data_IF_984982457089
#
_entry.id   IF_984982457089
#
_cell.length_a   1.000
_cell.length_b   1.000
_cell.length_c   1.000
_cell.angle_alpha   90.00
_cell.angle_beta   90.00
_cell.angle_gamma   90.00
#
_symmetry.space_group_name_H-M   'P 1'
#
loop_
_entity.id
_entity.type
_entity.pdbx_description
1 polymer ?
#
# COMPACT_ATOMS: atom_id res chain seq x y z
N UNK A 1 -10.44 -8.03 28.89
CA UNK A 1 -10.92 -9.15 27.47
C UNK A 1 -10.24 -8.82 26.48
N UNK A 2 -9.54 -10.05 25.91
CA UNK A 2 -8.65 -9.30 24.53
C UNK A 2 -9.83 -9.24 23.21
N UNK A 3 -8.83 -8.29 22.11
CA UNK A 3 -9.70 -8.07 21.34
C UNK A 3 -10.52 -9.25 20.61
N UNK A 4 -10.13 -10.52 20.55
CA UNK A 4 -10.78 -11.86 19.98
C UNK A 4 -11.80 -12.43 20.70
N UNK A 5 -11.42 -12.07 22.06
CA UNK A 5 -12.38 -12.59 23.15
C UNK A 5 -14.06 -11.88 22.79
N UNK A 6 -13.75 -10.33 22.84
CA UNK A 6 -15.01 -9.56 22.49
C UNK A 6 -15.50 -9.90 21.10
N UNK A 7 -14.77 -9.61 19.92
CA UNK A 7 -15.16 -10.05 18.67
C UNK A 7 -15.86 -11.61 18.76
N UNK A 8 -15.62 -12.80 19.69
CA UNK A 8 -16.40 -14.01 19.52
C UNK A 8 -17.11 -14.24 20.38
N UNK A 9 -17.10 -13.12 21.14
CA UNK A 9 -18.80 -13.09 22.53
C UNK A 9 -19.97 -11.93 21.52
N UNK A 10 -19.59 -11.35 20.93
CA UNK A 10 -20.28 -10.54 19.65
C UNK A 10 -20.82 -11.98 18.66
N UNK A 11 -19.81 -12.60 17.69
CA UNK A 11 -20.43 -13.70 17.11
C UNK A 11 -21.32 -14.26 17.69
N UNK A 12 -21.28 -15.24 18.72
CA UNK A 12 -21.47 -15.77 19.52
C UNK A 12 -23.45 -15.30 19.68
N UNK A 13 -23.30 -14.25 20.31
CA UNK A 13 -24.79 -13.44 20.76
C UNK A 13 -25.46 -12.88 19.28
N UNK A 14 -24.70 -13.06 18.12
CA UNK A 14 -25.79 -13.05 17.18
C UNK A 14 -25.69 -14.57 16.61
N UNK A 15 -25.05 -15.67 16.89
CA UNK A 15 -25.57 -16.89 16.14
C UNK A 15 -26.62 -17.35 17.03
N UNK A 16 -26.70 -16.83 18.55
CA UNK A 16 -27.68 -17.56 19.19
C UNK A 16 -29.03 -16.62 18.88
N UNK A 17 -29.12 -15.59 18.26
CA UNK A 17 -30.38 -15.21 17.98
C UNK A 17 -31.26 -16.24 16.76
N UNK A 18 -30.74 -17.50 16.20
CA UNK A 18 -30.96 -18.52 15.43
C UNK A 18 -31.33 -17.87 13.94
N UNK A 19 -31.27 -16.30 13.67
CA UNK A 19 -32.00 -15.60 12.73
C UNK A 19 -30.77 -15.05 11.98
N UNK A 20 -29.53 -15.17 11.85
CA UNK A 20 -28.37 -14.84 11.50
C UNK A 20 -28.68 -15.29 9.89
N UNK A 21 -27.67 -14.03 9.22
CA UNK A 21 -27.36 -14.57 7.96
C UNK A 21 -25.79 -14.32 7.79
N UNK A 22 -25.08 -14.40 6.80
CA UNK A 22 -23.62 -14.02 6.51
C UNK A 22 -23.37 -13.01 7.17
N UNK A 23 -24.36 -11.92 6.79
CA UNK A 23 -24.22 -10.25 6.78
C UNK A 23 -24.51 -9.95 7.93
N UNK A 24 -24.80 -10.95 8.78
CA UNK A 24 -25.34 -10.14 10.19
C UNK A 24 -23.95 -10.18 11.22
N UNK A 25 -23.58 -11.09 10.68
CA UNK A 25 -21.39 -11.16 11.46
C UNK A 25 -20.36 -9.59 10.99
N UNK A 26 -21.18 -9.11 9.68
CA UNK A 26 -20.16 -7.94 9.20
C UNK A 26 -20.02 -6.73 9.77
N UNK A 27 -20.77 -6.54 10.78
CA UNK A 27 -20.40 -5.29 11.99
C UNK A 27 -19.41 -5.90 12.83
N UNK A 28 -19.48 -6.82 13.40
CA UNK A 28 -18.40 -7.65 14.31
C UNK A 28 -16.81 -7.37 13.57
N UNK A 29 -17.05 -8.13 12.43
CA UNK A 29 -15.99 -8.15 11.59
C UNK A 29 -15.03 -6.36 11.41
N UNK A 30 -16.06 -5.47 10.86
CA UNK A 30 -15.78 -4.01 10.70
C UNK A 30 -15.12 -3.92 12.16
N UNK A 31 -15.57 -3.71 13.02
CA UNK A 31 -15.25 -3.49 14.46
C UNK A 31 -14.05 -4.09 14.92
N UNK A 32 -14.11 -5.45 14.59
CA UNK A 32 -12.54 -6.00 14.95
C UNK A 32 -11.03 -5.40 14.16
N UNK A 33 -11.60 -4.86 12.87
CA UNK A 33 -10.43 -4.53 12.19
C UNK A 33 -10.19 -3.44 12.34
N UNK A 34 -11.41 -1.99 13.26
CA UNK A 34 -11.26 -0.83 13.48
C UNK A 34 -10.76 -0.87 14.96
N UNK A 35 -10.11 -2.00 15.64
CA UNK A 35 -9.94 -2.24 16.85
C UNK A 35 -8.05 -2.37 16.67
N UNK A 36 -7.78 -2.62 15.58
CA UNK A 36 -6.06 -3.28 15.36
C UNK A 36 -5.29 -2.12 15.65
N UNK A 37 -5.94 -1.31 14.90
CA UNK A 37 -5.07 -0.28 15.11
C UNK A 37 -5.58 1.46 14.71
N UNK A 38 -4.97 2.71 14.96
CA UNK A 38 -6.47 3.75 15.00
C UNK A 38 -6.47 3.97 13.56
N UNK A 39 -5.77 4.16 12.82
CA UNK A 39 -5.98 4.38 11.14
C UNK A 39 -6.40 3.75 10.80
N UNK A 40 -6.82 2.15 11.36
CA UNK A 40 -7.25 1.48 9.93
C UNK A 40 -8.90 1.11 10.28
N UNK A 41 -9.32 0.56 9.21
CA UNK A 41 -10.94 0.65 8.44
C UNK A 41 -11.09 -0.66 7.87
N UNK A 42 -12.45 -0.76 8.05
CA UNK A 42 -12.65 -1.99 6.71
C UNK A 42 -14.17 -1.61 6.64
N UNK A 43 -14.32 -1.31 4.99
CA UNK A 43 -15.41 -0.74 4.44
C UNK A 43 -15.80 -1.90 4.12
N UNK A 44 -17.32 -2.49 4.64
CA UNK A 44 -17.93 -3.38 4.26
C UNK A 44 -18.33 -2.68 2.66
N UNK A 45 -18.92 -3.67 1.60
CA UNK A 45 -19.40 -4.13 0.53
C UNK A 45 -18.40 -2.48 -0.24
N UNK A 46 -17.14 -2.53 -0.62
CA UNK A 46 -16.54 -1.62 -1.77
C UNK A 46 -17.39 -1.56 -2.87
N UNK A 47 -16.95 -0.65 -3.49
CA UNK A 47 -16.79 -0.58 -4.79
C UNK A 47 -16.29 -1.94 -5.66
N UNK A 48 -17.00 -2.18 -6.67
CA UNK A 48 -16.42 -3.22 -7.56
C UNK A 48 -15.43 -3.30 -8.35
N UNK A 49 -14.86 -4.00 -8.23
CA UNK A 49 -13.15 -4.04 -9.34
C UNK A 49 -12.94 -5.24 -9.94
N UNK A 50 -12.10 -4.97 -10.80
CA UNK A 50 -12.29 -5.83 -12.05
C UNK A 50 -12.27 -6.95 -11.60
N UNK A 51 -11.93 -7.63 -10.38
CA UNK A 51 -12.00 -9.37 -10.20
C UNK A 51 -13.32 -9.39 -9.33
N UNK A 52 -13.81 -8.64 -8.79
CA UNK A 52 -14.82 -8.76 -8.79
C UNK A 52 -15.40 -7.99 -7.24
N UNK A 53 -16.19 -7.99 -6.37
CA UNK A 53 -16.14 -7.27 -4.85
C UNK A 53 -16.17 -8.06 -4.02
N UNK A 54 -14.90 -8.31 -3.21
CA UNK A 54 -15.02 -8.87 -1.72
C UNK A 54 -15.76 -8.02 -0.86
N UNK A 55 -15.84 -9.02 0.21
CA UNK A 55 -16.95 -8.46 1.29
C UNK A 55 -16.47 -7.04 1.90
N UNK A 56 -15.31 -7.04 2.09
CA UNK A 56 -14.31 -6.01 2.76
C UNK A 56 -13.48 -5.47 1.89
N UNK A 57 -12.99 -4.24 1.77
CA UNK A 57 -12.02 -3.50 1.45
C UNK A 57 -11.08 -2.98 2.80
N UNK A 58 -9.65 -3.85 3.39
CA UNK A 58 -9.31 -3.00 4.96
C UNK A 58 -8.25 -1.98 4.00
N UNK A 59 -8.52 -0.49 4.66
CA UNK A 59 -7.20 0.50 4.32
C UNK A 59 -7.06 1.01 5.65
N UNK A 60 -5.51 1.48 5.52
CA UNK A 60 -4.70 2.26 6.69
C UNK A 60 -4.89 3.63 6.25
N UNK A 61 -5.76 4.96 6.73
CA UNK A 61 -5.95 6.18 5.89
C UNK A 61 -6.61 5.88 4.56
N UNK A 62 -5.88 5.77 3.75
CA UNK A 62 -6.28 6.36 2.30
C UNK A 62 -5.59 5.04 1.43
N UNK A 63 -4.42 4.07 1.99
CA UNK A 63 -3.80 3.08 1.18
C UNK A 63 -4.58 2.08 1.87
N UNK A 64 -4.89 1.55 0.63
CA UNK A 64 -5.54 -0.49 1.07
C UNK A 64 -4.88 -1.55 0.65
N UNK A 65 -4.29 -1.87 2.63
CA UNK A 65 -3.77 -2.94 2.91
C UNK A 65 -3.96 -4.83 2.39
N UNK A 66 -5.42 -4.81 2.07
CA UNK A 66 -6.29 -6.05 1.90
C UNK A 66 -7.04 -6.06 1.91
N UNK A 67 -8.01 -7.04 1.45
CA UNK A 67 -9.44 -7.54 1.52
C UNK A 67 -9.69 -8.57 2.33
N UNK A 68 -10.93 -8.79 2.77
CA UNK A 68 -11.45 -9.77 3.72
C UNK A 68 -12.75 -10.35 2.68
N UNK A 69 -13.04 -11.56 2.39
CA UNK A 69 -14.51 -12.35 2.06
C UNK A 69 -14.54 -12.84 3.01
N UNK A 70 -15.48 -12.67 3.38
CA UNK A 70 -16.71 -13.46 4.63
C UNK A 70 -17.66 -14.24 4.24
N UNK A 71 -17.56 -15.47 4.44
CA UNK A 71 -18.62 -16.91 4.03
C UNK A 71 -19.45 -16.81 5.53
N UNK A 72 -20.82 -17.35 5.77
CA UNK A 72 -21.77 -17.71 7.18
C UNK A 72 -20.93 -18.96 8.17
N UNK A 73 -21.13 -18.50 9.39
CA UNK A 73 -20.73 -19.51 10.20
C UNK A 73 -20.71 -20.76 9.83
N UNK A 74 -21.57 -21.94 9.53
CA UNK A 74 -21.16 -22.68 9.51
C UNK A 74 -20.59 -23.64 7.97
N UNK A 75 -20.12 -22.31 7.46
CA UNK A 75 -19.45 -22.84 5.53
C UNK A 75 -18.15 -22.98 5.91
N UNK A 76 -17.19 -23.61 5.69
CA UNK A 76 -16.13 -24.06 5.76
C UNK A 76 -15.18 -23.46 4.56
N UNK A 77 -14.45 -22.98 4.78
CA UNK A 77 -13.37 -22.41 3.98
C UNK A 77 -12.37 -23.42 3.11
N UNK A 78 -12.91 -24.60 3.26
CA UNK A 78 -11.73 -25.65 2.59
C UNK A 78 -12.78 -26.18 2.09
N UNK A 79 -11.99 -26.74 0.71
CA UNK A 79 -13.24 -27.96 0.02
C UNK A 79 -14.14 -27.30 -1.09
N UNK A 80 -14.17 -25.93 -1.08
CA UNK A 80 -15.16 -25.06 -1.75
C UNK A 80 -15.64 -25.95 -2.96
N UNK A 81 -16.81 -25.19 -3.40
CA UNK A 81 -17.04 -26.35 -4.99
C UNK A 81 -17.62 -25.53 -5.65
N UNK A 82 -17.39 -25.83 -7.03
CA UNK A 82 -18.13 -24.87 -8.33
C UNK A 82 -17.91 -23.07 -8.08
N UNK A 83 -19.22 -22.39 -8.01
CA UNK A 83 -19.32 -21.08 -7.80
C UNK A 83 -17.84 -19.90 -7.56
N UNK A 84 -17.53 -20.76 -5.52
CA UNK A 84 -17.39 -20.42 -4.61
C UNK A 84 -15.71 -20.35 -4.72
N UNK A 85 -15.34 -21.97 -4.97
CA UNK A 85 -14.05 -22.27 -5.59
C UNK A 85 -13.58 -21.47 -6.79
N UNK A 86 -14.75 -21.10 -7.93
CA UNK A 86 -13.69 -20.05 -9.11
C UNK A 86 -13.59 -18.33 -8.42
N UNK A 87 -14.58 -18.61 -7.84
CA UNK A 87 -14.45 -16.91 -7.45
C UNK A 87 -13.25 -16.92 -6.28
N UNK A 88 -12.83 -17.74 -5.01
CA UNK A 88 -11.81 -17.82 -4.14
C UNK A 88 -10.82 -17.98 -5.27
N UNK A 89 -10.30 -18.59 -6.17
CA UNK A 89 -9.23 -19.14 -7.10
C UNK A 89 -8.72 -17.76 -7.77
N UNK A 90 -10.07 -16.51 -8.64
CA UNK A 90 -9.61 -15.52 -9.00
C UNK A 90 -9.42 -14.61 -7.88
N UNK A 91 -9.91 -14.35 -6.81
CA UNK A 91 -9.74 -13.24 -5.82
C UNK A 91 -8.01 -13.64 -4.88
N UNK A 92 -7.92 -14.89 -5.16
CA UNK A 92 -5.98 -15.19 -4.80
C UNK A 92 -5.03 -14.87 -5.41
N UNK A 93 -5.68 -15.09 -6.79
CA UNK A 93 -4.63 -13.98 -8.29
C UNK A 93 -4.76 -12.95 -8.08
N UNK A 94 -5.61 -12.39 -7.98
CA UNK A 94 -6.15 -10.75 -8.40
C UNK A 94 -5.55 -10.07 -6.90
N UNK A 95 -5.36 -10.65 -5.69
CA UNK A 95 -5.65 -9.64 -4.18
C UNK A 95 -4.23 -10.57 -3.65
N UNK A 96 -3.62 -9.67 -3.80
CA UNK A 96 -2.25 -9.59 -3.44
C UNK A 96 -2.07 -9.96 -1.46
N UNK A 97 -3.03 -9.62 -0.15
CA UNK A 97 -3.09 -9.98 0.60
C UNK A 97 -5.02 -9.76 1.11
N UNK A 98 -5.44 -11.08 1.61
CA UNK A 98 -6.37 -11.82 1.17
C UNK A 98 -7.09 -12.76 2.58
N UNK A 99 -7.69 -12.45 3.40
CA UNK A 99 -8.21 -13.24 4.40
C UNK A 99 -9.73 -13.64 3.78
N UNK A 100 -9.57 -15.25 3.86
CA UNK A 100 -11.03 -15.83 4.14
C UNK A 100 -11.61 -16.04 5.52
N UNK A 101 -12.67 -15.53 6.07
CA UNK A 101 -13.62 -16.02 6.96
C UNK A 101 -14.59 -16.46 7.09
N UNK A 102 -15.11 -17.64 8.22
CA UNK A 102 -16.21 -17.46 8.17
C UNK A 102 -17.27 -16.97 9.61
N UNK A 103 -15.89 -16.32 10.74
CA UNK A 103 -15.67 -15.79 11.68
C UNK A 103 -14.97 -16.79 13.15
N UNK A 104 -14.75 -18.08 12.38
CA UNK A 104 -14.04 -19.29 13.42
C UNK A 104 -12.92 -19.72 12.77
N UNK A 105 -13.00 -20.07 11.89
CA UNK A 105 -11.80 -20.23 10.73
C UNK A 105 -11.45 -19.20 10.28
N UNK A 106 -9.88 -19.39 9.87
CA UNK A 106 -9.27 -17.78 9.08
C UNK A 106 -8.28 -18.14 8.18
N UNK A 107 -8.20 -18.34 7.08
CA UNK A 107 -7.54 -18.74 5.66
C UNK A 107 -6.90 -17.21 5.52
N UNK A 108 -5.03 -17.24 5.54
CA UNK A 108 -4.34 -15.96 5.08
C UNK A 108 -3.60 -16.28 4.04
N UNK A 109 -4.31 -15.71 2.93
CA UNK A 109 -3.13 -15.54 1.37
C UNK A 109 -2.73 -14.63 1.27
N UNK A 110 -0.92 -14.98 0.69
CA UNK A 110 -0.26 -13.81 0.20
C UNK A 110 0.43 -14.04 -1.28
N UNK A 111 -0.42 -13.07 -1.81
CA UNK A 111 0.22 -13.26 -3.41
C UNK A 111 -0.40 -14.44 -4.41
N UNK A 112 -1.68 -15.14 -3.22
CA UNK A 112 -2.01 -15.99 -4.11
C UNK A 112 -2.04 -17.64 -3.32
N UNK A 113 -0.98 -17.49 -2.79
CA UNK A 113 -0.53 -18.61 -1.61
C UNK A 113 -0.51 -18.33 -0.23
N UNK A 114 -1.21 -19.81 0.43
CA UNK A 114 -1.69 -19.91 1.77
C UNK A 114 -0.69 -19.65 3.00
N UNK A 115 -0.94 -18.77 2.93
CA UNK A 115 0.45 -17.75 4.32
C UNK A 115 0.32 -19.26 5.34
N UNK A 116 -0.56 -18.85 5.67
CA UNK A 116 -1.51 -19.91 7.59
C UNK A 116 -2.80 -20.26 7.12
N UNK A 117 -3.29 -20.62 8.25
CA UNK A 117 -4.71 -20.95 8.74
C UNK A 117 -4.83 -20.98 10.13
N UNK A 118 -6.14 -20.69 11.31
CA UNK A 118 -6.20 -20.40 12.19
C UNK A 118 -7.68 -20.80 12.50
N UNK A 119 -8.01 -21.76 13.79
CA UNK A 119 -9.65 -21.95 14.23
C UNK A 119 -9.06 -21.42 15.51
N UNK A 120 -10.03 -20.69 15.87
CA UNK A 120 -10.42 -19.70 17.37
C UNK A 120 -11.79 -20.16 17.66
N UNK A 121 -12.60 -21.49 17.32
CA UNK A 121 -13.85 -22.26 17.89
C UNK A 121 -14.26 -23.30 17.27
N UNK A 122 -15.33 -24.00 17.35
CA UNK A 122 -15.59 -25.23 16.98
C UNK A 122 -17.13 -25.29 17.01
N UNK A 123 -17.74 -25.27 16.05
CA UNK A 123 -19.61 -25.39 15.83
C UNK A 123 -19.86 -27.11 16.16
N UNK A 124 -19.74 -27.95 15.87
CA UNK A 124 -19.92 -29.28 15.89
C UNK A 124 -20.90 -29.51 17.06
N UNK A 125 -20.70 -29.29 18.48
CA UNK A 125 -21.36 -29.34 19.49
C UNK A 125 -21.78 -28.18 20.29
N UNK A 126 -21.80 -26.64 19.28
CA UNK A 126 -22.52 -25.69 19.63
C UNK A 126 -21.08 -24.71 19.71
N UNK A 127 -21.61 -23.32 19.66
CA UNK A 127 -20.11 -23.00 19.91
C UNK A 127 -19.26 -22.78 20.91
N UNK A 128 -18.11 -23.16 20.70
CA UNK A 128 -16.82 -23.95 21.49
C UNK A 128 -15.61 -22.92 21.36
N UNK A 129 -15.37 -22.20 21.95
CA UNK A 129 -13.90 -21.25 21.88
C UNK A 129 -13.02 -22.31 21.86
N UNK A 130 -11.76 -21.60 21.77
CA UNK A 130 -10.32 -22.09 21.67
C UNK A 130 -9.51 -20.69 22.24
N UNK A 131 -9.63 -20.57 23.90
CA UNK A 131 -8.83 -19.10 23.87
C UNK A 131 -7.58 -19.32 23.64
N UNK A 132 -6.69 -20.73 23.93
CA UNK A 132 -5.49 -21.14 23.31
C UNK A 132 -5.05 -20.27 21.63
N UNK A 133 -5.91 -19.85 21.37
CA UNK A 133 -5.63 -19.15 19.63
C UNK A 133 -6.08 -18.05 19.46
N UNK A 134 -6.37 -17.20 20.50
CA UNK A 134 -6.76 -15.71 20.59
C UNK A 134 -5.98 -15.08 20.19
N UNK A 135 -4.39 -15.38 20.91
CA UNK A 135 -3.71 -14.59 20.79
C UNK A 135 -2.38 -14.40 19.24
N UNK A 136 -2.46 -15.77 18.50
CA UNK A 136 -2.25 -16.34 17.71
C UNK A 136 -2.85 -15.57 16.27
N UNK A 137 -4.73 -15.84 16.48
CA UNK A 137 -4.90 -14.75 15.36
C UNK A 137 -4.75 -13.48 15.80
N UNK A 138 -4.93 -12.26 17.02
CA UNK A 138 -4.50 -10.69 16.87
C UNK A 138 -2.83 -10.77 16.86
N UNK A 139 -2.08 -11.56 16.85
CA UNK A 139 -0.85 -11.37 16.34
C UNK A 139 -0.65 -11.62 14.16
N UNK A 140 -1.55 -12.78 13.91
CA UNK A 140 -2.09 -12.33 12.37
C UNK A 140 -2.68 -11.36 11.92
N UNK A 141 -3.67 -11.05 12.73
CA UNK A 141 -4.41 -9.66 12.10
C UNK A 141 -3.45 -8.61 11.87
N UNK A 142 -2.69 -8.52 13.25
CA UNK A 142 -1.80 -7.34 13.21
C UNK A 142 -0.78 -7.38 12.63
N UNK A 143 0.02 -8.45 11.91
CA UNK A 143 1.00 -8.99 10.54
C UNK A 143 -0.27 -8.44 9.15
N UNK A 144 -1.30 -8.93 9.10
CA UNK A 144 -2.13 -8.42 8.21
C UNK A 144 -2.40 -7.07 7.91
N UNK A 145 -2.65 -6.34 8.72
CA UNK A 145 -2.91 -4.63 8.41
C UNK A 145 -1.22 -4.36 8.83
N UNK A 146 -0.37 -4.68 9.46
CA UNK A 146 0.76 -4.20 9.32
C UNK A 146 1.52 -4.73 8.13
N UNK A 147 0.90 -5.06 7.00
CA UNK A 147 1.50 -5.48 5.96
C UNK A 147 1.10 -4.21 4.57
N UNK A 148 2.51 -3.21 4.37
CA UNK A 148 2.24 -2.50 3.39
C UNK A 148 2.49 -3.44 1.82
N UNK A 149 0.77 -2.33 1.74
CA UNK A 149 0.38 -3.36 0.30
C UNK A 149 1.85 -2.97 -0.14
N UNK A 150 2.55 -3.71 -1.74
CA UNK A 150 2.58 -3.34 -2.47
C UNK A 150 1.82 -3.34 -3.39
N UNK A 151 1.29 -2.02 -3.76
CA UNK A 151 -0.31 -1.88 -4.31
C UNK A 151 0.34 -1.81 -6.13
N UNK A 152 1.59 -1.66 -6.69
CA UNK A 152 2.30 -2.35 -7.63
C UNK A 152 2.90 -2.99 -8.08
N UNK A 153 2.24 -3.87 -8.67
CA UNK A 153 2.41 -4.96 -9.12
C UNK A 153 3.02 -5.06 -10.65
N UNK A 154 2.97 -4.21 -11.55
CA UNK A 154 3.25 -4.30 -12.57
C UNK A 154 3.57 -2.68 -13.00
N UNK A 155 4.97 -2.87 -13.99
CA UNK A 155 5.71 -2.18 -14.50
C UNK A 155 4.67 -1.08 -15.16
N UNK A 156 3.42 -1.50 -15.93
CA UNK A 156 2.81 -0.38 -16.30
C UNK A 156 1.81 0.33 -15.78
N UNK A 157 1.66 -0.06 -14.15
CA UNK A 157 1.20 0.80 -13.31
C UNK A 157 1.93 1.68 -12.83
N UNK A 158 3.38 1.34 -12.26
CA UNK A 158 4.28 1.81 -11.72
C UNK A 158 4.42 2.97 -12.80
N UNK A 159 4.79 2.42 -13.70
CA UNK A 159 5.42 4.19 -15.08
C UNK A 159 3.88 4.67 -15.20
N UNK A 160 2.70 4.61 -14.94
CA UNK A 160 1.42 5.11 -15.08
C UNK A 160 1.71 6.44 -13.73
N UNK A 161 1.98 5.77 -12.57
CA UNK A 161 1.42 6.49 -11.10
C UNK A 161 3.15 7.25 -11.20
N UNK A 162 4.02 6.59 -11.52
CA UNK A 162 5.66 7.69 -11.69
C UNK A 162 5.27 9.01 -12.50
N UNK A 163 4.62 8.73 -14.06
CA UNK A 163 4.15 9.86 -14.60
C UNK A 163 3.43 11.18 -13.76
N UNK A 164 2.32 10.66 -13.56
CA UNK A 164 1.47 11.49 -12.76
C UNK A 164 1.83 12.26 -11.45
N UNK A 165 2.81 11.43 -10.76
CA UNK A 165 3.69 12.27 -9.95
C UNK A 165 5.13 13.25 -10.58
N UNK A 166 5.30 13.30 -11.62
CA UNK A 166 6.32 13.98 -12.37
C UNK A 166 5.43 15.08 -13.30
N UNK A 167 4.57 14.98 -13.67
CA UNK A 167 3.78 16.16 -14.33
C UNK A 167 3.62 16.46 -12.98
N UNK A 168 3.06 16.84 -11.81
CA UNK A 168 2.96 17.33 -10.75
C UNK A 168 4.02 18.05 -10.23
N UNK A 169 4.81 17.28 -9.89
CA UNK A 169 6.47 18.08 -9.73
C UNK A 169 6.59 19.07 -10.31
N UNK A 170 6.80 19.11 -11.78
CA UNK A 170 6.73 20.38 -12.81
C UNK A 170 6.14 21.42 -12.52
N UNK A 171 4.35 21.43 -12.34
CA UNK A 171 3.49 22.41 -12.14
C UNK A 171 3.54 22.68 -11.06
N UNK A 172 4.31 22.05 -9.82
CA UNK A 172 4.22 22.71 -8.51
C UNK A 172 5.61 23.63 -8.90
N UNK A 173 6.20 22.89 -8.92
CA UNK A 173 7.88 23.78 -9.21
C UNK A 173 7.98 24.87 -10.06
N UNK A 174 7.35 25.05 -11.68
CA UNK A 174 7.41 25.66 -12.17
C UNK A 174 6.28 26.63 -11.86
N UNK A 175 5.53 26.38 -10.95
CA UNK A 175 4.35 27.76 -10.22
C UNK A 175 5.48 28.24 -9.50
N UNK A 176 5.84 27.62 -8.40
CA UNK A 176 6.53 28.12 -7.70
C UNK A 176 7.63 28.91 -7.69
N UNK A 177 8.24 28.90 -8.67
CA UNK A 177 9.30 29.51 -9.43
C UNK A 177 9.01 30.71 -10.47
N UNK A 178 8.01 30.77 -10.40
CA UNK A 178 6.98 31.97 -10.97
C UNK A 178 6.38 33.14 -10.16
N UNK A 179 6.13 32.09 -8.85
CA UNK A 179 5.81 33.29 -7.65
C UNK A 179 7.19 33.87 -7.07
N UNK A 180 7.83 33.38 -7.11
CA UNK A 180 9.19 33.67 -6.52
C UNK A 180 10.27 34.75 -7.58
N UNK A 181 9.38 34.61 -8.55
CA UNK A 181 10.45 35.12 -9.95
C UNK A 181 11.15 36.81 -9.40
N UNK A 182 10.43 36.88 -8.76
CA UNK A 182 11.40 38.74 -7.85
C UNK A 182 12.28 38.10 -6.61
N UNK A 183 12.10 37.31 -6.44
CA UNK A 183 12.31 37.19 -4.67
C UNK A 183 13.76 36.40 -4.76
N UNK A 184 14.90 36.45 -4.12
CA UNK A 184 16.10 35.57 -3.51
C UNK A 184 15.60 34.69 -2.92
N UNK A 185 14.94 33.34 -3.12
CA UNK A 185 14.72 31.77 -2.86
C UNK A 185 15.92 31.25 -2.33
N UNK A 186 15.47 29.98 -2.16
CA UNK A 186 17.00 28.90 -2.50
C UNK A 186 16.23 28.34 -3.68
N UNK A 187 15.08 28.11 -4.08
CA UNK A 187 14.32 27.74 -5.63
C UNK A 187 14.86 28.63 -6.49
N UNK A 188 14.69 29.78 -6.40
CA UNK A 188 15.21 31.02 -7.22
C UNK A 188 16.87 30.70 -7.42
N UNK A 189 17.69 30.73 -6.51
CA UNK A 189 18.98 30.54 -6.43
C UNK A 189 19.64 29.02 -7.18
N UNK A 190 18.54 28.51 -6.56
CA UNK A 190 18.72 26.75 -7.47
C UNK A 190 18.38 27.24 -9.33
N UNK A 191 17.80 27.37 -9.55
CA UNK A 191 17.30 27.24 -10.99
C UNK A 191 18.10 28.69 -11.63
N UNK A 192 18.79 29.82 -11.18
CA UNK A 192 20.15 30.90 -11.63
C UNK A 192 21.31 30.13 -11.29
N UNK A 193 21.39 29.27 -10.43
CA UNK A 193 22.98 28.22 -10.56
C UNK A 193 23.00 27.14 -11.49
N UNK A 194 21.61 26.70 -12.05
CA UNK A 194 21.20 25.48 -13.05
C UNK A 194 21.68 26.38 -14.48
N UNK A 195 20.68 27.71 -14.25
CA UNK A 195 21.18 28.78 -15.43
C UNK A 195 22.84 28.92 -15.81
N UNK A 196 23.19 29.45 -14.82
CA UNK A 196 24.45 29.82 -15.42
C UNK A 196 25.72 28.85 -15.25
N UNK A 197 25.52 27.76 -14.85
CA UNK A 197 26.76 26.47 -15.19
C UNK A 197 26.43 25.54 -15.86
N UNK A 198 24.92 25.24 -16.25
CA UNK A 198 24.66 24.15 -17.06
C UNK A 198 24.07 24.22 -18.42
N UNK A 199 22.98 25.20 -18.60
CA UNK A 199 22.36 25.61 -19.31
C UNK A 199 21.55 26.98 -19.44
N UNK A 200 22.66 27.95 -20.20
CA UNK A 200 22.30 29.26 -20.30
C UNK A 200 20.69 29.91 -20.72
N UNK A 201 20.53 29.06 -21.50
CA UNK A 201 19.32 29.08 -22.52
C UNK A 201 17.80 28.74 -22.08
N UNK A 202 18.15 28.11 -20.38
CA UNK A 202 16.79 27.42 -19.82
C UNK A 202 15.29 28.55 -19.86
N UNK A 203 14.27 27.40 -20.00
CA UNK A 203 13.36 28.62 -19.36
C UNK A 203 12.65 27.84 -17.59
N UNK A 204 12.30 28.36 -17.20
CA UNK A 204 11.53 27.92 -16.03
C UNK A 204 10.65 26.83 -16.34
N UNK A 205 10.23 26.35 -17.43
CA UNK A 205 9.34 25.33 -17.71
C UNK A 205 10.20 24.04 -18.29
N UNK A 206 11.23 24.06 -18.74
CA UNK A 206 12.25 23.56 -19.39
C UNK A 206 13.50 23.04 -17.95
N UNK A 207 13.51 23.75 -17.05
CA UNK A 207 14.01 23.86 -15.60
C UNK A 207 13.29 22.84 -14.85
N UNK A 208 11.80 22.95 -15.24
CA UNK A 208 10.69 22.23 -13.70
C UNK A 208 10.74 20.70 -14.56
N UNK A 209 10.63 20.55 -16.33
CA UNK A 209 10.71 19.26 -16.43
C UNK A 209 12.00 18.83 -16.34
N UNK A 210 13.00 19.19 -16.52
CA UNK A 210 14.57 18.42 -16.27
C UNK A 210 14.47 18.23 -14.40
N UNK A 211 13.83 18.80 -13.62
CA UNK A 211 14.02 18.73 -12.60
C UNK A 211 12.80 17.55 -12.25
N UNK A 212 11.88 17.29 -12.24
CA UNK A 212 10.95 16.11 -12.34
C UNK A 212 11.10 14.99 -13.17
N UNK A 213 11.73 15.09 -14.71
CA UNK A 213 12.64 13.65 -14.84
C UNK A 213 13.55 13.10 -13.90
N UNK A 214 14.69 13.91 -13.28
CA UNK A 214 16.03 13.88 -13.01
C UNK A 214 15.12 13.54 -11.15
N UNK A 215 14.68 14.05 -10.74
CA UNK A 215 13.99 13.19 -9.43
C UNK A 215 13.42 11.25 -9.65
N UNK A 216 12.55 11.90 -10.68
CA UNK A 216 11.96 10.03 -11.09
C UNK A 216 12.86 9.41 -11.22
N UNK A 217 13.59 9.47 -12.13
CA UNK A 217 15.23 8.99 -12.45
C UNK A 217 16.10 8.58 -11.46
N UNK A 218 16.11 9.40 -10.77
CA UNK A 218 17.04 8.96 -9.27
C UNK A 218 16.42 8.47 -8.37
N UNK A 219 15.13 8.43 -7.74
CA UNK A 219 14.35 7.64 -7.01
C UNK A 219 14.28 6.48 -7.95
N UNK A 220 13.93 5.99 -8.95
CA UNK A 220 13.56 4.73 -9.77
C UNK A 220 14.89 3.94 -9.35
N UNK A 221 16.01 4.74 -10.04
CA UNK A 221 17.67 4.10 -9.42
C UNK A 221 17.79 3.67 -8.38
N UNK A 222 17.58 4.41 -6.89
CA UNK A 222 18.09 4.00 -5.86
C UNK A 222 17.12 3.11 -5.71
N UNK A 223 16.07 3.04 -5.78
CA UNK A 223 14.72 1.96 -5.94
C UNK A 223 15.66 0.59 -5.74
N UNK A 224 16.02 0.79 -7.72
CA UNK A 224 16.78 -0.70 -7.90
C UNK A 224 17.89 -1.57 -7.49
N UNK A 225 18.54 -0.51 -6.38
CA UNK A 225 19.70 -1.06 -5.42
C UNK A 225 19.29 -0.58 -3.82
N UNK A 226 18.11 -0.38 -3.78
CA UNK A 226 17.23 -0.67 -2.55
C UNK A 226 17.39 -2.47 -2.03
N UNK A 227 17.47 -2.78 -0.62
CA UNK A 227 17.23 -3.83 -0.07
C UNK A 227 16.27 -3.91 0.95
N UNK A 228 15.64 -3.00 1.20
CA UNK A 228 14.48 -2.35 2.09
C UNK A 228 13.48 -2.02 1.64
N UNK A 229 12.37 -3.18 1.48
CA UNK A 229 11.14 -2.81 0.98
C UNK A 229 10.21 -1.79 1.96
N UNK A 230 10.40 -1.48 2.69
CA UNK A 230 9.72 -1.42 3.80
C UNK A 230 9.56 0.55 3.88
N UNK A 231 10.87 0.99 3.70
CA UNK A 231 11.37 2.06 4.53
C UNK A 231 11.71 3.42 3.43
N UNK A 232 11.57 2.86 2.15
CA UNK A 232 11.99 4.00 0.91
C UNK A 232 11.33 5.43 1.25
N UNK A 233 12.48 6.38 1.28
CA UNK A 233 12.52 8.01 1.33
C UNK A 233 13.63 8.26 0.33
N UNK A 234 13.14 9.74 0.31
CA UNK A 234 13.81 10.52 -0.64
C UNK A 234 15.77 10.46 0.49
N UNK A 235 15.58 10.86 1.47
CA UNK A 235 16.61 10.58 2.07
C UNK A 235 17.89 9.53 1.41
N UNK A 236 16.97 8.61 1.86
CA UNK A 236 17.05 6.47 1.43
C UNK A 236 17.85 6.49 0.04
N UNK A 237 17.30 7.29 -0.74
CA UNK A 237 17.38 7.68 -2.11
C UNK A 237 18.83 8.51 -2.68
N UNK A 238 19.08 9.05 -1.91
CA UNK A 238 20.41 9.87 -2.01
C UNK A 238 21.40 8.75 -1.59
N UNK A 239 20.88 8.08 -1.03
CA UNK A 239 22.53 7.00 0.31
C UNK A 239 22.56 5.90 -0.82
N UNK A 240 21.19 5.34 -1.44
CA UNK A 240 21.38 4.39 -2.03
C UNK A 240 21.83 4.79 -3.67
N UNK A 241 21.88 6.09 -4.19
CA UNK A 241 22.44 6.23 -5.57
C UNK A 241 23.58 5.98 -5.66
N UNK A 242 24.20 5.09 -6.68
CA UNK A 242 25.32 4.80 -7.13
C UNK A 242 26.30 4.99 -7.49
N UNK A 243 27.46 5.03 -6.92
CA UNK A 243 29.12 6.04 -6.64
C UNK A 243 29.14 6.28 -7.85
N UNK A 244 29.22 5.38 -9.20
CA UNK A 244 29.85 5.26 -10.14
C UNK A 244 28.81 6.63 -11.57
N UNK A 245 27.90 6.89 -10.41
CA UNK A 245 27.14 7.81 -10.98
C UNK A 245 27.51 8.86 -10.64
N UNK A 246 28.58 10.22 -10.63
CA UNK A 246 28.74 11.14 -9.70
C UNK A 246 27.82 12.23 -10.11
N UNK A 247 27.53 12.62 -11.57
CA UNK A 247 26.37 13.45 -11.92
C UNK A 247 25.27 13.11 -11.62
N UNK A 248 24.53 12.13 -11.52
CA UNK A 248 23.34 12.13 -10.66
C UNK A 248 23.04 12.49 -9.55
N UNK A 249 24.16 11.79 -8.73
CA UNK A 249 24.03 11.91 -6.81
C UNK A 249 24.05 13.39 -6.88
N UNK A 250 25.03 14.28 -8.10
CA UNK A 250 25.07 15.66 -7.58
C UNK A 250 23.85 16.47 -7.69
N UNK A 251 23.25 15.68 -8.94
CA UNK A 251 22.19 16.53 -9.22
C UNK A 251 20.54 16.37 -8.58
N UNK A 252 20.58 15.11 -8.13
CA UNK A 252 19.42 14.67 -7.52
C UNK A 252 19.94 14.95 -5.76
N UNK A 253 21.09 15.16 -5.41
CA UNK A 253 21.52 16.01 -4.09
C UNK A 253 21.61 17.65 -4.15
N UNK A 254 21.70 17.99 -4.87
CA UNK A 254 21.48 19.59 -5.22
C UNK A 254 19.93 20.00 -5.62
N UNK A 255 18.72 18.82 -6.20
CA UNK A 255 17.30 19.28 -5.86
C UNK A 255 16.43 18.85 -5.00
N UNK A 256 16.79 17.24 -3.94
CA UNK A 256 16.28 16.67 -3.26
C UNK A 256 16.96 16.63 -1.93
N UNK A 257 17.66 17.50 -1.93
CA UNK A 257 18.28 17.76 -0.29
C UNK A 257 17.84 18.28 0.64
N UNK A 258 18.89 17.89 2.06
CA UNK A 258 17.30 18.40 3.06
C UNK A 258 16.65 19.63 3.02
N UNK A 259 17.13 20.98 2.51
CA UNK A 259 16.66 22.36 2.08
C UNK A 259 15.86 22.66 1.22
N UNK A 260 15.08 21.40 1.02
CA UNK A 260 13.95 21.78 0.31
C UNK A 260 12.12 22.38 0.76
N UNK A 261 12.53 23.28 -0.11
CA UNK A 261 11.12 23.78 -0.04
C UNK A 261 10.18 23.08 0.34
N UNK A 262 9.05 23.50 1.24
CA UNK A 262 7.93 22.56 1.95
C UNK A 262 6.85 22.69 0.32
N UNK A 263 6.80 23.28 -0.32
CA UNK A 263 5.95 23.43 -1.24
C UNK A 263 5.97 22.49 -2.25
N UNK A 264 7.06 21.58 -2.46
CA UNK A 264 7.79 20.66 -2.97
C UNK A 264 8.01 19.23 -2.47
N UNK A 265 8.53 19.44 -1.01
CA UNK A 265 8.43 18.47 -0.06
C UNK A 265 7.67 17.36 -0.26
N UNK A 266 6.18 17.60 -0.40
CA UNK A 266 4.94 16.70 -0.30
C UNK A 266 5.22 15.84 -1.23
N UNK A 267 5.18 16.29 -2.57
CA UNK A 267 4.97 15.51 -4.13
C UNK A 267 6.17 14.44 -3.83
N UNK A 268 7.95 15.26 -4.30
CA UNK A 268 8.69 14.33 -3.61
C UNK A 268 8.52 13.14 -2.74
N UNK A 269 8.30 13.31 -1.67
CA UNK A 269 7.95 11.96 -0.86
C UNK A 269 6.96 10.92 -1.18
N UNK A 270 5.82 11.67 -1.83
CA UNK A 270 4.65 11.02 -2.33
C UNK A 270 5.00 10.42 -3.32
N UNK A 271 6.01 10.92 -4.14
CA UNK A 271 6.73 9.63 -5.05
C UNK A 271 7.33 8.99 -4.45
N UNK A 272 8.48 9.35 -3.21
CA UNK A 272 8.89 7.88 -2.59
C UNK A 272 8.25 6.70 -2.46
N UNK A 273 6.47 7.73 -1.22
CA UNK A 273 5.73 6.07 -1.11
C UNK A 273 5.21 5.33 -2.24
N UNK A 274 5.17 6.19 -3.84
CA UNK A 274 5.29 5.32 -4.89
C UNK A 274 5.82 4.07 -4.94
N UNK A 275 6.93 4.42 -5.06
CA UNK A 275 8.44 3.48 -5.17
C UNK A 275 8.33 2.52 -4.16
N UNK A 276 7.92 2.67 -2.76
CA UNK A 276 7.99 2.31 -1.27
C UNK A 276 6.91 0.77 -1.37
N UNK A 277 5.71 1.27 -2.59
CA UNK A 277 4.42 0.54 -2.81
C UNK A 277 4.40 -0.49 -4.31
N UNK A 278 5.78 -0.49 -4.54
CA UNK A 278 6.23 -0.96 -5.90
C UNK A 278 7.37 -1.75 -5.19
N UNK A 279 7.90 -3.55 -5.51
CA UNK A 279 8.68 -4.57 -5.62
C UNK A 279 9.27 -3.52 -6.85
N UNK A 280 10.03 -2.64 -6.74
CA UNK A 280 10.98 -2.17 -8.53
C UNK A 280 12.20 -3.94 -8.97
N UNK A 281 12.37 -4.41 -8.16
CA UNK A 281 13.59 -5.41 -8.36
C UNK A 281 12.66 -6.97 -8.97
N UNK A 282 11.21 -7.08 -8.53
CA UNK A 282 10.67 -7.90 -8.96
C UNK A 282 9.65 -7.45 -10.38
N UNK A 283 9.45 -6.37 -10.25
CA UNK A 283 8.48 -5.82 -11.93
C UNK A 283 9.81 -6.14 -12.77
N UNK A 284 10.81 -5.84 -12.78
CA UNK A 284 11.97 -5.52 -13.51
C UNK A 284 12.67 -7.19 -13.68
N UNK A 285 12.58 -8.03 -13.08
CA UNK A 285 13.05 -9.29 -13.64
C UNK A 285 12.50 -10.21 -14.91
N UNK A 286 11.25 -9.62 -15.70
CA UNK A 286 10.63 -9.68 -16.75
C UNK A 286 10.65 -8.64 -17.86
N UNK A 287 11.58 -7.33 -17.57
CA UNK A 287 11.50 -6.52 -18.57
C UNK A 287 12.56 -6.58 -19.66
N UNK A 288 12.00 -6.42 -20.62
CA UNK A 288 13.51 -6.57 -22.00
C UNK A 288 13.31 -8.37 -22.79
N UNK A 289 12.68 -8.67 -22.44
CA UNK A 289 12.33 -10.49 -22.30
C UNK A 289 11.02 -10.49 -23.56
#
# INVERSE_FOLDING_TARGET
>A
MTIISDFLSRVESIYQTGKATEHSYRPALAELFASLAEDVSALNEPQRVACGAPDFLVQQGDIIIGHIEAKDLPVGLRGMKDANKNQQDRYRKALPNLIYTNCLDWDFYRDGELYTSISIADLLMGLRPKPDQFDALENLLQDFVAQRPQTITSPKDLAERMAGKAVLIKDVLGNALREDADQETDLTGQYSAFKEHLIHDITIDDFADIYAETIAYGMFAARLHDTTLDTFSRQEALELLPKSNPFLRSLFGFIAGQDLDDRIAWVIDDLARVFGAANVAEIMEGFGK
#
